data_IF_322728867042
#
_entry.id   IF_322728867042
#
_cell.length_a   1.000
_cell.length_b   1.000
_cell.length_c   1.000
_cell.angle_alpha   90.00
_cell.angle_beta   90.00
_cell.angle_gamma   90.00
#
_symmetry.space_group_name_H-M   'P 1'
#
loop_
_entity.id
_entity.type
_entity.pdbx_description
1 polymer ?
#
# COMPACT_ATOMS: atom_id res chain seq x y z
N UNK A 1 -12.06 40.43 -78.97
CA UNK A 1 -13.03 39.53 -78.31
C UNK A 1 -12.76 39.21 -76.47
N UNK A 2 -13.23 39.61 -75.54
CA UNK A 2 -12.65 40.13 -74.16
C UNK A 2 -11.75 38.30 -73.37
N UNK A 3 -11.00 38.66 -73.11
CA UNK A 3 -9.97 37.37 -72.25
C UNK A 3 -10.75 37.52 -71.05
N UNK A 4 -11.11 36.05 -70.08
CA UNK A 4 -11.87 36.11 -68.99
C UNK A 4 -10.40 35.78 -67.90
N UNK A 5 -10.77 37.06 -67.18
CA UNK A 5 -9.92 37.06 -65.95
C UNK A 5 -10.38 35.84 -64.92
N UNK A 6 -9.82 34.59 -64.47
CA UNK A 6 -9.91 33.59 -63.23
C UNK A 6 -9.84 34.52 -61.86
N UNK A 7 -10.95 35.09 -61.33
CA UNK A 7 -10.67 35.49 -59.70
C UNK A 7 -10.18 34.15 -58.79
N UNK A 8 -8.61 33.98 -58.47
CA UNK A 8 -8.52 32.93 -57.73
C UNK A 8 -8.52 33.23 -56.16
N UNK A 9 -9.86 32.68 -55.40
CA UNK A 9 -10.22 32.92 -54.03
C UNK A 9 -9.36 32.48 -53.62
N UNK A 10 -8.06 33.36 -53.00
CA UNK A 10 -7.21 32.56 -51.56
C UNK A 10 -8.14 32.67 -50.23
N UNK A 11 -8.76 30.98 -50.42
CA UNK A 11 -9.47 30.66 -48.98
C UNK A 11 -8.30 30.76 -47.97
N UNK A 12 -8.39 31.44 -47.29
CA UNK A 12 -7.45 31.28 -45.29
C UNK A 12 -7.94 30.31 -45.28
N UNK A 13 -8.01 28.95 -45.11
CA UNK A 13 -7.96 28.03 -44.29
C UNK A 13 -7.30 28.00 -43.31
N UNK A 14 -7.51 28.83 -41.74
CA UNK A 14 -6.96 28.74 -40.14
C UNK A 14 -6.55 26.96 -40.77
N UNK A 15 -5.52 26.65 -40.02
CA UNK A 15 -5.62 25.10 -39.37
C UNK A 15 -5.79 25.40 -37.70
N UNK A 16 -7.27 24.79 -37.66
CA UNK A 16 -7.47 24.67 -35.97
C UNK A 16 -6.34 23.66 -35.85
N UNK A 17 -5.27 23.97 -34.67
CA UNK A 17 -4.26 23.32 -33.87
C UNK A 17 -5.34 22.87 -33.19
N UNK A 18 -5.28 21.44 -33.28
CA UNK A 18 -6.16 20.57 -31.69
C UNK A 18 -4.98 20.75 -30.74
N UNK A 19 -5.24 21.46 -29.65
CA UNK A 19 -4.75 21.60 -28.53
C UNK A 19 -4.92 19.88 -27.53
N UNK A 20 -4.20 19.49 -27.80
CA UNK A 20 -4.68 17.51 -26.73
C UNK A 20 -4.61 18.22 -25.41
N UNK A 21 -6.34 18.45 -24.83
CA UNK A 21 -5.99 18.65 -23.47
C UNK A 21 -5.27 17.58 -22.85
N UNK A 22 -4.33 18.42 -21.49
CA UNK A 22 -3.64 17.65 -20.95
C UNK A 22 -4.54 16.76 -19.38
N UNK A 23 -5.05 15.69 -20.13
CA UNK A 23 -5.61 14.96 -18.88
C UNK A 23 -5.29 15.14 -17.96
N UNK A 24 -5.68 15.70 -16.58
CA UNK A 24 -4.74 16.44 -14.98
C UNK A 24 -4.58 14.84 -14.86
N UNK A 25 -3.05 14.84 -14.48
CA UNK A 25 -2.56 13.85 -13.51
C UNK A 25 -3.55 13.55 -12.80
N UNK A 26 -4.43 12.38 -11.92
CA UNK A 26 -5.14 12.62 -10.34
C UNK A 26 -3.59 12.19 -10.04
N UNK A 27 -3.41 13.43 -9.09
CA UNK A 27 -2.53 12.59 -8.07
C UNK A 27 -2.76 11.27 -7.56
N UNK A 28 -2.18 10.01 -7.37
CA UNK A 28 -2.89 9.14 -6.25
C UNK A 28 -2.36 9.14 -5.20
N UNK A 29 -3.65 8.96 -4.98
CA UNK A 29 -2.71 9.33 -2.96
C UNK A 29 -2.04 7.73 -2.44
N UNK A 30 -0.99 8.79 -1.90
CA UNK A 30 0.28 8.01 -1.14
C UNK A 30 -0.34 7.13 -0.03
N UNK A 31 0.58 6.21 0.45
CA UNK A 31 0.28 5.35 1.64
C UNK A 31 0.58 6.29 2.86
N UNK A 32 -0.38 6.16 3.60
CA UNK A 32 -0.25 6.94 5.07
C UNK A 32 -0.36 5.54 5.79
N UNK A 33 0.71 5.59 7.21
CA UNK A 33 1.23 4.69 7.91
C UNK A 33 0.44 5.46 9.14
N UNK A 34 -0.86 4.62 9.96
CA UNK A 34 -1.31 4.76 11.03
C UNK A 34 -0.54 3.98 12.41
N UNK A 35 -0.50 4.35 13.22
CA UNK A 35 -0.15 3.85 14.48
C UNK A 35 -1.36 3.74 15.70
N UNK A 36 -2.52 3.66 14.96
CA UNK A 36 -3.49 4.27 16.27
C UNK A 36 -4.29 2.97 16.60
N UNK A 37 -3.97 1.85 15.90
CA UNK A 37 -4.20 0.57 16.16
C UNK A 37 -3.60 -0.26 16.93
N UNK A 38 -2.15 0.36 17.04
CA UNK A 38 -0.97 -1.01 17.50
C UNK A 38 -1.63 -1.16 18.79
N UNK A 39 -1.14 -2.21 18.36
CA UNK A 39 -1.56 -3.28 20.42
C UNK A 39 0.26 -4.55 20.01
N UNK A 40 0.80 -3.79 20.54
CA UNK A 40 2.39 -4.30 21.27
C UNK A 40 2.10 -5.78 22.46
N UNK A 41 0.74 -6.23 22.70
CA UNK A 41 1.04 -7.02 23.70
C UNK A 41 0.77 -8.20 23.13
N UNK A 42 0.23 -8.61 22.26
CA UNK A 42 0.09 -10.06 21.42
C UNK A 42 1.41 -10.46 20.22
N UNK A 43 1.75 -11.38 20.34
CA UNK A 43 1.06 -12.74 20.70
C UNK A 43 0.89 -13.29 22.21
N UNK A 44 0.17 -13.33 23.18
CA UNK A 44 -0.13 -13.26 24.36
C UNK A 44 1.15 -14.27 25.59
N UNK A 45 1.73 -15.39 24.36
CA UNK A 45 2.58 -15.90 24.90
C UNK A 45 4.09 -15.27 24.52
N UNK A 46 4.22 -14.97 23.48
CA UNK A 46 5.63 -13.65 22.97
C UNK A 46 5.10 -12.24 22.43
N UNK A 47 4.61 -11.55 23.72
CA UNK A 47 4.61 -10.13 23.26
C UNK A 47 5.54 -9.66 22.05
N UNK A 48 5.11 -8.47 21.33
CA UNK A 48 6.23 -8.31 20.43
C UNK A 48 5.54 -6.72 20.71
N UNK A 49 6.18 -5.88 21.15
CA UNK A 49 6.51 -4.30 20.99
C UNK A 49 7.54 -3.92 20.32
N UNK A 50 7.54 -2.62 20.42
CA UNK A 50 8.92 -1.89 19.24
C UNK A 50 10.21 -2.56 20.60
N UNK A 51 10.10 -2.17 21.72
CA UNK A 51 11.21 -2.97 22.68
C UNK A 51 11.70 -3.86 22.45
N UNK A 52 10.70 -4.86 21.88
CA UNK A 52 11.25 -6.01 21.94
C UNK A 52 12.11 -6.27 20.32
N UNK A 53 11.33 -5.35 19.29
CA UNK A 53 12.11 -5.26 17.81
C UNK A 53 13.09 -4.57 18.18
N UNK A 54 13.67 -3.50 18.75
CA UNK A 54 14.74 -2.94 19.49
C UNK A 54 15.97 -3.14 19.26
N UNK A 55 15.34 -4.91 20.45
CA UNK A 55 16.69 -5.71 21.06
C UNK A 55 16.94 -6.55 20.75
N UNK A 56 16.28 -6.39 19.27
CA UNK A 56 16.51 -7.64 17.67
C UNK A 56 17.09 -7.15 16.83
N UNK A 57 17.60 -5.58 17.31
CA UNK A 57 17.48 -4.51 15.56
C UNK A 57 16.89 -4.43 14.85
N UNK A 58 15.93 -5.54 14.37
CA UNK A 58 14.76 -5.13 13.60
C UNK A 58 14.22 -4.04 13.59
N UNK A 59 13.94 -3.25 14.55
CA UNK A 59 13.39 -1.88 14.48
C UNK A 59 13.91 -0.46 13.71
N UNK A 60 14.78 -0.71 13.83
CA UNK A 60 15.71 0.34 13.03
C UNK A 60 15.80 -0.09 11.64
N UNK A 61 15.72 -1.14 10.92
CA UNK A 61 15.55 -1.33 9.71
C UNK A 61 13.94 -1.38 9.51
N UNK A 62 13.43 -1.90 9.93
CA UNK A 62 11.50 -1.58 9.64
C UNK A 62 11.30 -0.10 9.78
N UNK A 63 12.03 0.96 10.35
CA UNK A 63 11.54 2.14 10.43
C UNK A 63 12.25 2.62 8.83
N UNK A 64 13.47 2.80 8.70
CA UNK A 64 14.26 2.75 7.45
C UNK A 64 13.16 2.53 6.10
N UNK A 65 12.46 2.13 6.46
CA UNK A 65 12.04 0.99 4.92
C UNK A 65 9.99 1.91 5.08
N UNK A 66 9.61 2.09 5.79
CA UNK A 66 8.84 3.19 6.05
C UNK A 66 8.68 4.21 4.71
N UNK A 67 9.71 5.47 4.79
CA UNK A 67 9.52 6.42 4.03
C UNK A 67 9.04 5.65 2.53
N UNK A 68 9.93 4.95 1.97
CA UNK A 68 9.90 4.45 1.06
C UNK A 68 8.55 3.50 0.15
N UNK A 69 7.85 2.85 1.21
CA UNK A 69 6.73 3.05 1.09
C UNK A 69 5.74 4.22 1.18
N UNK A 70 5.56 5.23 2.09
CA UNK A 70 4.96 5.74 1.97
C UNK A 70 5.01 6.85 0.18
N UNK A 71 6.04 6.33 -0.25
CA UNK A 71 5.96 7.44 -1.73
C UNK A 71 5.16 6.71 -2.42
N UNK A 72 5.08 5.43 -2.61
CA UNK A 72 4.20 4.19 -3.43
C UNK A 72 2.63 4.91 -2.87
N UNK A 73 1.66 4.05 -4.05
CA UNK A 73 0.46 4.30 -3.82
C UNK A 73 -0.09 2.73 -3.58
N UNK A 74 -1.34 2.82 -3.13
CA UNK A 74 -1.63 1.61 -2.41
C UNK A 74 -1.40 0.50 -3.50
N UNK A 75 -1.31 0.33 -4.57
CA UNK A 75 -1.78 -0.41 -6.14
C UNK A 75 -0.21 -1.00 -6.58
N UNK A 76 0.55 0.34 -5.94
CA UNK A 76 1.92 0.03 -6.12
C UNK A 76 2.91 -1.07 -5.43
N UNK A 77 2.40 -0.88 -4.16
CA UNK A 77 2.84 -1.51 -3.01
C UNK A 77 2.39 -3.07 -3.08
N UNK A 78 1.12 -3.39 -3.58
CA UNK A 78 0.33 -4.53 -4.07
C UNK A 78 1.22 -5.18 -4.79
N UNK A 79 1.50 -4.32 -6.34
CA UNK A 79 2.13 -4.83 -7.34
C UNK A 79 3.68 -4.90 -7.03
N UNK A 80 4.12 -4.91 -5.98
CA UNK A 80 5.72 -5.00 -5.65
C UNK A 80 5.61 -6.28 -4.54
N UNK A 81 4.27 -6.50 -4.05
CA UNK A 81 4.05 -7.63 -2.99
C UNK A 81 4.84 -7.16 -1.61
N UNK A 82 5.05 -5.62 -1.61
CA UNK A 82 5.27 -5.44 -0.17
C UNK A 82 3.98 -5.28 1.13
N UNK A 83 2.31 -5.01 0.12
CA UNK A 83 1.65 -5.24 1.01
C UNK A 83 1.13 -6.24 0.20
N UNK A 84 0.19 -7.34 0.89
CA UNK A 84 -0.63 -8.87 1.00
C UNK A 84 -1.73 -8.42 1.34
N UNK A 85 -2.75 -8.11 1.13
CA UNK A 85 -4.70 -8.09 1.43
C UNK A 85 -4.83 -9.35 0.99
N UNK A 86 -5.35 -9.98 2.60
CA UNK A 86 -6.24 -11.16 2.80
C UNK A 86 -7.39 -10.96 3.17
N UNK A 87 -7.97 -9.61 3.17
CA UNK A 87 -9.89 -9.59 3.44
C UNK A 87 -10.21 -10.06 5.19
N UNK A 88 -10.44 -10.88 5.27
CA UNK A 88 -10.24 -11.63 6.49
C UNK A 88 -9.65 -11.50 7.70
N UNK A 89 -9.60 -11.39 9.10
CA UNK A 89 -8.51 -11.53 9.84
C UNK A 89 -8.37 -13.42 10.15
N UNK A 90 -7.49 -13.31 9.87
CA UNK A 90 -6.61 -15.18 9.75
C UNK A 90 -6.96 -15.65 11.28
N UNK A 91 -7.85 -16.73 11.50
CA UNK A 91 -7.70 -17.48 12.75
C UNK A 91 -6.36 -18.06 12.90
N UNK A 92 -5.40 -17.06 13.39
CA UNK A 92 -4.07 -17.37 13.74
C UNK A 92 -3.79 -17.91 15.04
N UNK A 93 -2.86 -18.53 15.22
CA UNK A 93 -2.64 -18.76 16.44
C UNK A 93 -1.86 -17.95 17.16
N UNK A 94 -2.67 -17.57 18.57
CA UNK A 94 -2.02 -16.71 19.69
C UNK A 94 -2.41 -14.56 18.91
N UNK A 95 -2.95 -14.67 18.23
CA UNK A 95 -3.29 -13.18 17.48
C UNK A 95 -4.83 -13.01 18.02
N UNK A 96 -5.42 -12.42 18.45
CA UNK A 96 -6.52 -12.22 18.69
C UNK A 96 -7.16 -10.99 18.20
N UNK A 97 -7.84 -10.38 17.95
CA UNK A 97 -8.65 -9.50 17.08
C UNK A 97 -8.83 -8.07 18.48
N UNK A 98 -8.06 -6.79 18.93
CA UNK A 98 -7.91 -5.83 19.74
C UNK A 98 -9.68 -5.67 19.43
N UNK A 99 -9.72 -5.47 21.27
CA UNK A 99 -11.26 -5.34 21.08
C UNK A 99 -12.26 -3.81 20.08
N UNK A 100 -11.32 -3.38 20.30
CA UNK A 100 -11.88 -1.76 19.48
C UNK A 100 -11.86 -2.02 18.10
N UNK A 101 -11.66 -3.16 17.44
CA UNK A 101 -12.10 -3.50 16.17
C UNK A 101 -12.43 -4.87 15.62
N UNK A 102 -12.98 -5.14 17.06
CA UNK A 102 -14.05 -6.37 16.91
C UNK A 102 -15.30 -6.33 16.02
N UNK A 103 -15.97 -5.05 16.05
CA UNK A 103 -17.43 -4.84 15.16
C UNK A 103 -17.20 -4.29 14.05
N UNK A 104 -15.91 -4.11 13.25
CA UNK A 104 -15.44 -3.66 12.30
C UNK A 104 -15.16 -4.51 10.76
N UNK A 105 -16.04 -4.06 10.02
CA UNK A 105 -15.58 -4.98 8.82
C UNK A 105 -14.25 -4.28 8.06
N UNK A 106 -13.40 -4.93 8.43
CA UNK A 106 -11.72 -4.55 7.95
C UNK A 106 -11.15 -5.50 6.72
N UNK A 107 -10.08 -4.59 6.23
CA UNK A 107 -9.53 -5.62 4.91
C UNK A 107 -8.07 -5.58 5.72
N UNK A 108 -8.23 -6.48 5.83
CA UNK A 108 -6.97 -7.03 6.69
C UNK A 108 -5.76 -7.52 5.58
N UNK A 109 -4.30 -6.89 5.94
CA UNK A 109 -3.17 -7.12 5.09
C UNK A 109 -2.03 -6.80 6.20
N UNK A 110 -0.71 -7.44 5.58
CA UNK A 110 0.53 -7.82 6.29
C UNK A 110 1.52 -7.29 5.06
N UNK A 111 2.33 -6.39 5.85
CA UNK A 111 3.38 -5.81 5.09
C UNK A 111 4.61 -6.62 4.95
N UNK A 112 5.16 -7.10 4.06
CA UNK A 112 6.02 -8.21 3.36
C UNK A 112 7.12 -7.21 3.08
N UNK A 113 8.72 -7.84 3.23
CA UNK A 113 9.69 -6.67 2.72
C UNK A 113 10.43 -6.25 3.34
N UNK A 114 10.02 -5.69 4.56
CA UNK A 114 10.56 -4.54 5.23
C UNK A 114 11.76 -5.32 5.87
N UNK A 115 11.97 -6.25 6.77
CA UNK A 115 13.48 -6.66 7.09
C UNK A 115 13.27 -8.27 7.37
N UNK A 116 14.61 -8.60 6.59
CA UNK A 116 14.75 -9.94 6.10
C UNK A 116 13.30 -10.98 5.60
N UNK A 117 13.12 -11.91 5.69
CA UNK A 117 12.61 -12.76 5.15
C UNK A 117 11.19 -13.29 5.71
N UNK A 118 11.45 -13.12 6.76
CA UNK A 118 10.28 -13.97 7.95
C UNK A 118 9.34 -12.40 8.28
N UNK A 119 10.09 -11.52 8.70
CA UNK A 119 9.45 -10.29 9.37
C UNK A 119 8.37 -9.86 8.60
N UNK A 120 6.96 -9.78 9.45
CA UNK A 120 5.69 -9.13 8.88
C UNK A 120 5.22 -8.23 9.78
N UNK A 121 4.44 -6.96 9.12
CA UNK A 121 3.82 -6.54 9.93
C UNK A 121 2.28 -6.35 9.63
N UNK A 122 1.34 -7.04 10.39
CA UNK A 122 0.35 -7.15 10.26
C UNK A 122 -0.89 -5.98 10.66
N UNK A 123 -1.54 -5.48 9.62
CA UNK A 123 -2.32 -4.25 9.82
C UNK A 123 -3.68 -4.40 9.08
N UNK A 124 -4.41 -3.67 9.26
CA UNK A 124 -5.86 -3.31 7.88
C UNK A 124 -5.78 -1.83 7.22
N UNK A 125 -6.37 -2.35 5.95
CA UNK A 125 -6.50 -0.94 5.31
C UNK A 125 -7.40 -0.21 4.99
N UNK A 126 -7.81 1.00 4.85
CA UNK A 126 -8.77 2.03 4.81
C UNK A 126 -8.08 3.07 3.91
N UNK A 127 -8.71 2.97 2.69
CA UNK A 127 -8.61 3.70 1.47
C UNK A 127 -7.22 3.76 1.48
N UNK A 128 -6.24 4.58 1.24
CA UNK A 128 -4.56 4.94 0.92
C UNK A 128 -3.96 4.57 2.79
N UNK A 129 -4.60 4.60 3.83
CA UNK A 129 -4.35 4.45 5.01
C UNK A 129 -4.02 2.88 5.37
N UNK A 130 -2.50 2.25 5.89
CA UNK A 130 -2.44 1.27 6.39
C UNK A 130 -1.87 1.21 7.67
N UNK A 131 -2.96 0.57 8.81
CA UNK A 131 -2.90 0.74 10.41
C UNK A 131 -2.35 -0.64 10.74
N UNK A 132 -1.14 -0.20 11.21
CA UNK A 132 -0.47 -0.95 11.91
C UNK A 132 -0.80 -1.72 12.77
N UNK A 133 -1.19 -3.09 13.22
CA UNK A 133 -1.86 -3.35 14.18
C UNK A 133 -1.04 -4.56 15.35
N UNK A 134 -0.31 -5.14 14.51
CA UNK A 134 0.51 -6.28 15.31
C UNK A 134 2.27 -6.26 14.46
N UNK A 135 3.25 -6.65 15.51
CA UNK A 135 4.75 -6.56 14.37
C UNK A 135 4.62 -8.33 15.10
N UNK A 136 5.11 -8.96 14.01
CA UNK A 136 5.14 -10.31 13.60
C UNK A 136 6.32 -10.95 12.82
N UNK A 137 7.33 -10.75 13.80
CA UNK A 137 8.66 -11.35 13.51
C UNK A 137 8.60 -12.75 13.00
N UNK A 138 7.96 -13.82 13.57
CA UNK A 138 7.85 -15.21 13.19
C UNK A 138 7.20 -15.69 12.23
N UNK A 139 6.34 -14.90 10.96
CA UNK A 139 5.23 -14.90 10.43
C UNK A 139 4.12 -16.01 11.11
N UNK A 140 3.51 -15.99 12.21
CA UNK A 140 2.57 -16.42 12.78
C UNK A 140 1.39 -15.76 12.45
N UNK A 141 1.27 -14.60 12.23
CA UNK A 141 -0.16 -14.02 12.14
C UNK A 141 -0.87 -14.62 10.85
N UNK A 142 -0.07 -14.90 9.30
CA UNK A 142 -0.55 -15.47 8.47
C UNK A 142 0.40 -16.79 7.60
N UNK A 143 -0.18 -17.84 8.70
CA UNK A 143 1.19 -18.97 8.37
C UNK A 143 0.71 -19.66 6.86
N UNK A 144 1.65 -19.00 5.96
CA UNK A 144 1.46 -19.67 4.67
C UNK A 144 2.01 -21.55 4.85
N UNK A 145 1.12 -22.33 4.16
CA UNK A 145 1.66 -23.24 3.94
C UNK A 145 2.77 -24.36 3.13
N UNK A 146 4.25 -24.47 3.61
CA UNK A 146 5.11 -24.98 2.33
C UNK A 146 4.61 -25.87 1.80
N UNK A 147 4.44 -25.50 0.30
CA UNK A 147 4.37 -26.17 -0.58
C UNK A 147 5.79 -27.12 -0.43
N UNK A 148 5.82 -28.79 -0.67
CA UNK A 148 6.97 -28.95 -0.38
C UNK A 148 7.28 -29.27 -1.83
N UNK A 149 8.46 -28.43 -1.92
CA UNK A 149 8.90 -29.19 -3.25
C UNK A 149 10.31 -29.90 -3.11
#
# INVERSE_FOLDING_TARGET
MASKRLRHSDTFKRKSSYREERIPTIDKDKIVISFKDFDGTQPRKQPQGFQDWEKEGILVEFLDRLPNLCEMTMQEAKNKEMITEYGEFPYAEGYKIPNKLKDKELRWAVLKKLTGQKVRVAGHIIDNVFSIVFLDKNHKFWPVEKKHT
#
